data_IF_629678485668
#
_entry.id   IF_629678485668
#
_cell.length_a   1.000
_cell.length_b   1.000
_cell.length_c   1.000
_cell.angle_alpha   90.00
_cell.angle_beta   90.00
_cell.angle_gamma   90.00
#
_symmetry.space_group_name_H-M   'P 1'
#
loop_
_entity.id
_entity.type
_entity.pdbx_description
1 polymer ?
#
# COMPACT_ATOMS: atom_id res chain seq x y z
N UNK A 1 -6.75 29.34 -16.47
CA UNK A 1 -5.57 28.09 -16.84
C UNK A 1 -6.38 26.95 -16.86
N UNK A 2 -5.11 25.99 -17.18
CA UNK A 2 -6.35 24.40 -17.44
C UNK A 2 -5.61 23.53 -16.37
N UNK A 3 -6.22 22.72 -15.56
CA UNK A 3 -5.60 21.78 -14.08
C UNK A 3 -4.02 21.26 -14.93
N UNK A 4 -4.21 20.38 -15.85
CA UNK A 4 -3.07 20.14 -16.97
C UNK A 4 -1.67 21.04 -17.19
N UNK A 5 -2.02 22.31 -17.57
CA UNK A 5 -0.77 23.62 -17.84
C UNK A 5 -0.73 24.02 -16.33
N UNK A 6 -1.50 23.91 -15.68
CA UNK A 6 -0.81 24.15 -13.95
C UNK A 6 -0.17 23.44 -13.37
N UNK A 7 -0.22 21.74 -13.43
CA UNK A 7 0.41 20.42 -13.22
C UNK A 7 1.99 20.60 -14.17
N UNK A 8 1.75 20.95 -14.89
CA UNK A 8 2.98 20.34 -15.80
C UNK A 8 3.60 22.04 -16.08
N UNK A 9 3.57 23.35 -15.67
CA UNK A 9 3.78 24.37 -14.85
C UNK A 9 4.69 24.35 -13.37
N UNK A 10 4.06 23.30 -12.89
CA UNK A 10 4.24 22.85 -11.26
C UNK A 10 5.57 21.84 -11.30
N UNK A 11 5.63 20.66 -11.98
CA UNK A 11 6.04 19.90 -12.28
C UNK A 11 7.39 20.74 -12.61
N UNK A 12 7.52 21.26 -13.90
CA UNK A 12 8.66 21.32 -14.73
C UNK A 12 9.46 22.88 -13.91
N UNK A 13 8.63 24.09 -13.50
CA UNK A 13 9.60 25.20 -12.57
C UNK A 13 10.33 24.54 -11.16
N UNK A 14 9.59 23.61 -10.49
CA UNK A 14 10.02 22.93 -9.39
C UNK A 14 11.52 21.62 -10.02
N UNK A 15 11.66 21.79 -10.73
CA UNK A 15 12.96 20.70 -10.72
C UNK A 15 14.65 21.08 -10.35
N UNK A 16 14.09 21.07 -8.99
CA UNK A 16 15.63 21.77 -8.20
C UNK A 16 16.47 21.21 -8.06
N UNK A 17 16.95 19.84 -8.65
CA UNK A 17 17.80 19.52 -8.37
C UNK A 17 18.60 18.42 -9.86
N UNK A 18 19.50 19.53 -10.62
CA UNK A 18 20.03 19.37 -12.10
C UNK A 18 21.44 18.43 -11.26
N UNK A 19 21.10 17.19 -12.01
CA UNK A 19 22.03 16.22 -11.99
C UNK A 19 21.93 14.55 -11.10
N UNK A 20 20.70 14.29 -10.34
CA UNK A 20 20.77 13.34 -10.01
C UNK A 20 19.09 12.52 -10.26
N UNK A 21 19.39 11.72 -11.16
CA UNK A 21 18.70 10.76 -11.52
C UNK A 21 18.47 9.56 -10.55
N UNK A 22 17.55 10.25 -9.19
CA UNK A 22 17.19 8.95 -8.26
C UNK A 22 16.81 7.41 -9.30
N UNK A 23 17.16 6.92 -8.80
CA UNK A 23 16.08 5.56 -8.73
C UNK A 23 15.12 5.88 -8.00
N UNK A 24 13.57 4.89 -8.82
CA UNK A 24 12.44 4.85 -7.53
C UNK A 24 12.61 4.53 -6.25
N UNK A 25 13.44 3.99 -5.73
CA UNK A 25 13.28 3.24 -4.44
C UNK A 25 14.36 4.23 -3.63
N UNK A 26 15.32 4.97 -4.25
CA UNK A 26 16.36 5.97 -3.73
C UNK A 26 15.03 7.20 -3.84
N UNK A 27 13.94 7.52 -4.24
CA UNK A 27 13.06 8.28 -4.27
C UNK A 27 11.99 8.15 -3.19
N UNK A 28 11.21 6.60 -2.80
CA UNK A 28 10.47 6.31 -1.58
C UNK A 28 11.11 6.14 -0.71
N UNK A 29 12.54 6.12 -0.57
CA UNK A 29 13.60 5.82 0.30
C UNK A 29 13.63 7.98 1.03
N UNK A 30 13.67 8.33 0.74
CA UNK A 30 14.32 10.04 0.98
C UNK A 30 12.84 10.33 1.50
N UNK A 31 11.73 10.09 1.10
CA UNK A 31 10.35 10.50 1.05
C UNK A 31 9.54 9.68 2.31
N UNK A 32 10.13 8.38 2.72
CA UNK A 32 8.94 7.84 3.61
C UNK A 32 9.24 7.66 4.88
N UNK A 33 10.49 8.53 5.66
CA UNK A 33 10.80 8.78 6.74
C UNK A 33 11.16 7.53 7.12
N UNK A 34 11.00 6.28 6.92
CA UNK A 34 11.52 4.54 7.49
C UNK A 34 11.64 3.56 6.46
N UNK A 35 12.84 3.50 6.45
CA UNK A 35 13.59 2.57 6.19
C UNK A 35 12.83 1.54 6.51
N UNK A 36 11.88 0.36 6.07
CA UNK A 36 11.59 -0.79 6.51
C UNK A 36 12.12 -1.75 5.07
N UNK A 37 13.09 -2.55 5.55
CA UNK A 37 13.35 -3.57 4.71
C UNK A 37 12.00 -4.55 4.33
N UNK A 38 12.00 -4.79 3.02
CA UNK A 38 11.22 -5.55 2.87
C UNK A 38 10.30 -4.97 1.41
N UNK A 39 9.80 -6.12 1.18
CA UNK A 39 9.08 -5.87 -0.39
C UNK A 39 7.20 -5.10 -0.52
N UNK A 40 7.21 -4.15 0.54
CA UNK A 40 6.54 -3.17 0.52
C UNK A 40 6.53 -2.16 1.57
N UNK A 41 6.76 -0.86 0.89
CA UNK A 41 6.69 -0.13 1.68
C UNK A 41 5.31 0.85 2.40
N UNK A 42 5.30 1.08 3.97
CA UNK A 42 3.67 1.91 4.34
C UNK A 42 4.45 3.44 4.44
N UNK A 43 3.35 4.04 3.70
CA UNK A 43 3.84 5.72 3.70
C UNK A 43 2.39 5.95 4.81
N UNK A 44 3.52 6.89 5.88
CA UNK A 44 2.78 7.46 6.69
C UNK A 44 2.47 8.88 6.13
N UNK A 45 1.61 9.43 5.92
CA UNK A 45 1.04 11.56 6.01
C UNK A 45 0.70 11.72 7.02
N UNK A 46 2.16 13.21 7.38
CA UNK A 46 2.41 13.20 8.61
C UNK A 46 1.07 14.78 8.45
N UNK A 47 0.42 14.98 7.72
CA UNK A 47 -0.27 16.42 7.35
C UNK A 47 -2.21 15.64 7.42
N UNK A 48 -3.14 16.60 7.68
CA UNK A 48 -4.28 16.21 7.66
C UNK A 48 -4.38 15.80 5.76
N UNK A 49 -3.79 16.85 4.85
CA UNK A 49 -4.17 16.92 3.43
C UNK A 49 -2.53 16.95 3.01
N UNK A 50 -2.42 16.29 1.60
CA UNK A 50 -1.18 16.34 0.59
C UNK A 50 -1.39 15.89 -0.60
N UNK A 51 -0.96 16.88 -1.63
CA UNK A 51 -0.63 16.22 -2.88
C UNK A 51 0.72 16.27 -3.58
N UNK A 52 0.41 14.73 -4.47
CA UNK A 52 1.32 14.82 -5.26
C UNK A 52 0.63 14.54 -6.64
N UNK A 53 1.65 15.31 -7.40
CA UNK A 53 1.85 15.34 -9.28
C UNK A 53 2.73 14.62 -9.63
N UNK A 54 2.40 13.87 -10.53
CA UNK A 54 3.42 13.59 -11.41
C UNK A 54 2.44 13.29 -13.17
N UNK A 55 4.03 13.33 -13.92
CA UNK A 55 3.67 13.09 -15.29
C UNK A 55 4.77 12.03 -15.72
N UNK A 56 4.72 11.17 -16.81
CA UNK A 56 5.71 10.27 -17.47
C UNK A 56 4.98 11.18 -19.63
N UNK A 57 6.33 10.72 -19.94
CA UNK A 57 6.71 11.02 -21.18
C UNK A 57 7.03 9.75 -22.19
N UNK A 58 7.05 9.94 -23.33
CA UNK A 58 7.07 8.59 -24.40
C UNK A 58 8.65 8.28 -24.54
N UNK A 59 9.16 9.09 -23.23
CA UNK A 59 10.94 8.49 -23.37
C UNK A 59 10.98 8.37 -22.37
N UNK A 60 10.44 7.39 -21.83
CA UNK A 60 10.25 7.24 -19.96
C UNK A 60 10.88 8.35 -18.95
N UNK A 61 10.64 8.87 -19.12
CA UNK A 61 10.85 10.71 -17.83
C UNK A 61 10.10 10.39 -17.20
N UNK A 62 10.09 9.88 -15.84
CA UNK A 62 8.77 10.13 -14.85
C UNK A 62 9.27 11.78 -14.13
N UNK A 63 8.02 12.78 -13.89
CA UNK A 63 8.46 13.76 -12.74
C UNK A 63 7.40 13.45 -11.58
N UNK A 64 8.02 14.04 -10.41
CA UNK A 64 7.10 13.43 -9.80
C UNK A 64 7.49 14.45 -8.71
N UNK A 65 6.35 15.64 -8.09
CA UNK A 65 6.05 16.61 -7.65
C UNK A 65 5.30 16.04 -6.04
N UNK A 66 5.57 16.47 -4.72
CA UNK A 66 4.82 16.40 -3.91
C UNK A 66 4.90 17.69 -3.13
N UNK A 67 3.38 17.91 -2.34
CA UNK A 67 3.01 18.96 -1.73
C UNK A 67 2.59 18.60 -0.36
N UNK A 68 3.01 18.45 0.74
CA UNK A 68 2.38 18.26 1.98
C UNK A 68 1.69 20.23 2.43
N UNK A 69 0.50 20.14 2.88
CA UNK A 69 0.01 21.28 3.99
C UNK A 69 0.76 22.00 4.64
N UNK A 70 1.42 21.54 5.50
CA UNK A 70 2.51 22.04 6.69
C UNK A 70 3.65 22.12 6.25
N UNK A 71 4.39 21.64 5.36
CA UNK A 71 5.77 21.91 4.86
C UNK A 71 6.19 22.97 3.42
N UNK A 72 6.85 23.58 4.06
CA UNK A 72 7.27 24.73 2.82
C UNK A 72 8.36 24.75 2.04
N UNK A 73 8.34 23.20 1.65
CA UNK A 73 9.28 22.73 0.70
C UNK A 73 8.68 21.76 -0.05
N UNK A 74 8.02 22.48 -1.50
CA UNK A 74 7.90 21.44 -2.69
C UNK A 74 9.12 20.04 -2.81
N UNK A 75 8.79 18.80 -2.45
CA UNK A 75 9.58 17.41 -3.03
C UNK A 75 9.30 17.34 -4.53
N UNK A 76 10.71 17.18 -5.04
CA UNK A 76 10.47 17.23 -7.19
C UNK A 76 11.62 15.95 -7.17
N UNK A 77 11.08 15.23 -7.44
CA UNK A 77 12.16 14.21 -8.48
C UNK A 77 12.18 14.09 -10.01
N UNK A 78 13.16 13.60 -10.59
CA UNK A 78 12.95 13.12 -12.05
C UNK A 78 13.38 11.31 -12.18
N UNK A 79 12.82 10.59 -12.51
CA UNK A 79 13.48 9.30 -12.73
C UNK A 79 13.04 8.84 -14.33
N UNK A 80 14.02 8.58 -14.37
CA UNK A 80 13.91 7.80 -15.86
C UNK A 80 13.75 5.86 -15.50
N UNK A 81 12.66 5.38 -16.50
CA UNK A 81 11.87 4.10 -16.39
C UNK A 81 12.07 4.03 -17.56
N UNK A 82 12.14 2.67 -17.40
CA UNK A 82 11.86 1.50 -18.78
C UNK A 82 9.93 0.90 -19.34
N UNK A 83 9.69 0.84 -20.01
CA UNK A 83 8.33 0.50 -20.84
C UNK A 83 8.11 -0.28 -20.03
N UNK A 84 6.42 -0.80 -19.00
CA UNK A 84 6.23 -1.27 -18.24
C UNK A 84 6.56 -1.61 -16.98
N UNK A 85 7.87 -0.87 -16.85
CA UNK A 85 8.26 -1.03 -15.20
C UNK A 85 7.28 -0.86 -14.19
N UNK A 86 6.96 -2.15 -13.12
CA UNK A 86 6.56 -1.87 -11.95
C UNK A 86 6.45 -1.08 -10.79
N UNK A 87 6.45 0.11 -10.49
CA UNK A 87 6.73 0.14 -8.78
C UNK A 87 6.79 -0.53 -7.47
N UNK A 88 7.50 -0.44 -7.27
CA UNK A 88 7.14 -0.92 -5.77
C UNK A 88 6.06 -1.24 -5.05
N UNK A 89 5.65 -2.16 -4.80
CA UNK A 89 4.29 -2.55 -4.19
C UNK A 89 4.60 -1.57 -2.58
N UNK A 90 3.54 -0.85 -2.25
CA UNK A 90 2.98 0.10 -1.35
C UNK A 90 1.53 0.26 -0.66
N UNK A 91 1.70 0.69 0.33
CA UNK A 91 0.23 0.83 1.07
C UNK A 91 0.76 1.98 1.70
N UNK A 92 -0.43 2.48 2.23
CA UNK A 92 -0.75 3.85 3.19
C UNK A 92 -1.82 4.07 4.73
N UNK A 93 -1.36 4.63 5.15
CA UNK A 93 -2.13 4.67 6.33
C UNK A 93 -3.38 6.14 6.44
N UNK A 94 -3.51 6.69 5.15
CA UNK A 94 -4.51 7.75 4.49
C UNK A 94 -5.10 7.32 3.34
N UNK A 95 -6.31 8.15 2.70
CA UNK A 95 -7.00 7.96 1.81
C UNK A 95 -6.33 8.69 0.18
N UNK A 96 -6.08 7.47 -0.27
CA UNK A 96 -5.84 8.58 -1.75
C UNK A 96 -6.78 8.51 -2.61
N UNK A 97 -7.06 9.88 -3.67
CA UNK A 97 -7.77 9.67 -4.58
C UNK A 97 -6.70 10.27 -5.22
N UNK A 98 -6.84 9.31 -6.39
CA UNK A 98 -5.74 9.10 -7.77
C UNK A 98 -7.06 10.00 -9.07
N UNK A 99 -6.23 10.58 -9.13
CA UNK A 99 -7.31 11.38 -10.87
C UNK A 99 -6.40 11.37 -11.91
N UNK A 100 -6.82 10.73 -12.69
CA UNK A 100 -6.17 10.70 -14.05
C UNK A 100 -6.77 11.84 -15.02
N UNK A 101 -5.86 12.74 -15.21
CA UNK A 101 -6.05 14.22 -16.16
C UNK A 101 -5.93 13.68 -17.56
N UNK A 102 -4.99 12.98 -18.15
CA UNK A 102 -4.29 12.76 -19.19
C UNK A 102 -3.99 11.76 -19.21
N UNK A 103 -3.63 10.54 -20.64
CA UNK A 103 -3.12 9.25 -20.63
C UNK A 103 -4.11 8.29 -19.67
N UNK A 104 -3.56 7.21 -19.40
CA UNK A 104 -3.87 5.95 -18.80
C UNK A 104 -2.81 5.47 -17.54
N UNK A 105 -3.56 4.96 -16.46
CA UNK A 105 -3.22 4.43 -15.04
C UNK A 105 -3.20 3.28 -15.29
N UNK A 106 -2.10 2.37 -15.02
CA UNK A 106 -2.48 1.04 -15.20
C UNK A 106 -1.70 0.37 -13.73
N UNK A 107 -2.61 -0.22 -12.67
CA UNK A 107 -2.15 -0.48 -11.41
C UNK A 107 -2.32 -1.83 -10.93
N UNK A 108 -1.75 -2.59 -9.82
CA UNK A 108 -2.03 -4.06 -9.93
C UNK A 108 -2.52 -3.46 -8.04
N UNK A 109 -3.61 -3.85 -7.71
CA UNK A 109 -4.45 -3.21 -6.51
C UNK A 109 -4.52 -4.63 -6.17
N UNK A 110 -4.43 -5.13 -5.01
CA UNK A 110 -4.29 -6.35 -4.13
C UNK A 110 -4.24 -7.78 -5.12
N UNK A 111 -3.29 -7.87 -6.03
CA UNK A 111 -3.09 -8.82 -7.12
C UNK A 111 -3.86 -8.57 -8.37
N UNK A 112 -4.75 -7.92 -8.52
CA UNK A 112 -5.38 -7.79 -9.95
C UNK A 112 -4.73 -6.23 -10.70
N UNK A 113 -5.03 -6.72 -11.66
CA UNK A 113 -4.56 -5.38 -12.48
C UNK A 113 -5.69 -4.47 -12.80
N UNK A 114 -5.77 -3.49 -12.66
CA UNK A 114 -6.92 -2.68 -13.06
C UNK A 114 -6.11 -0.95 -13.85
N UNK A 115 -6.73 -0.72 -15.22
CA UNK A 115 -6.32 0.44 -15.66
C UNK A 115 -7.55 1.37 -15.65
N UNK A 116 -6.69 2.35 -15.66
CA UNK A 116 -7.75 4.03 -15.01
C UNK A 116 -7.57 4.68 -16.75
N UNK A 117 -8.71 5.23 -16.91
CA UNK A 117 -8.71 6.09 -18.21
C UNK A 117 -8.65 7.82 -17.88
N UNK A 118 -8.62 8.71 -18.68
CA UNK A 118 -8.48 10.04 -18.38
C UNK A 118 -10.03 10.85 -18.17
N UNK A 119 -9.50 11.34 -17.00
CA UNK A 119 -11.25 11.87 -16.20
C UNK A 119 -11.32 10.64 -15.16
N UNK A 120 -11.21 9.46 -14.70
CA UNK A 120 -11.57 8.74 -13.59
C UNK A 120 -10.89 9.16 -12.39
N UNK A 121 -11.21 8.88 -11.82
CA UNK A 121 -10.84 8.85 -10.08
C UNK A 121 -10.79 7.92 -9.67
N UNK A 122 -9.55 7.53 -8.80
CA UNK A 122 -9.90 6.16 -8.39
C UNK A 122 -9.46 6.45 -6.66
N UNK A 123 -10.47 5.86 -5.74
CA UNK A 123 -9.97 6.14 -4.36
C UNK A 123 -9.59 4.92 -4.01
N UNK A 124 -8.55 4.67 -3.80
CA UNK A 124 -7.77 3.71 -2.49
C UNK A 124 -7.66 3.79 -1.17
N UNK A 125 -8.05 2.56 -0.49
CA UNK A 125 -8.47 2.88 0.68
C UNK A 125 -6.82 2.61 1.51
N UNK A 126 -7.09 2.97 2.88
CA UNK A 126 -5.72 2.57 4.06
C UNK A 126 -5.70 1.23 3.90
N UNK A 127 -4.36 1.26 4.00
CA UNK A 127 -3.54 0.02 4.35
C UNK A 127 -3.43 -1.01 2.88
N UNK A 128 -4.26 -0.44 1.58
CA UNK A 128 -4.25 -0.96 0.30
C UNK A 128 -3.21 -1.36 -0.43
N UNK A 129 -2.53 -2.60 -0.49
CA UNK A 129 -1.24 -3.06 -1.27
C UNK A 129 -1.78 -2.68 -2.86
N UNK A 130 -1.27 -2.15 -2.91
CA UNK A 130 -0.72 -1.06 -4.77
C UNK A 130 0.15 -1.27 -5.32
N UNK A 131 0.36 -1.22 -6.22
CA UNK A 131 1.80 -0.59 -7.29
C UNK A 131 1.24 -0.28 -8.75
N UNK A 132 2.24 1.08 -9.64
CA UNK A 132 1.60 1.60 -10.90
C UNK A 132 2.55 0.90 -11.68
N UNK A 133 1.70 0.53 -12.75
CA UNK A 133 2.81 0.37 -14.37
C UNK A 133 3.16 1.75 -14.78
N UNK A 134 3.92 1.94 -15.33
CA UNK A 134 4.85 2.92 -15.72
C UNK A 134 5.25 2.85 -17.21
N UNK A 135 4.13 3.67 -18.28
CA UNK A 135 4.45 3.08 -19.73
C UNK A 135 5.01 4.34 -20.22
N UNK A 136 5.79 4.33 -21.64
CA UNK A 136 6.36 5.35 -21.83
C UNK A 136 5.09 5.83 -23.16
N UNK A 137 4.78 6.78 -22.39
CA UNK A 137 3.21 7.45 -22.99
C UNK A 137 3.07 8.35 -22.13
N UNK A 138 2.55 10.20 -22.62
CA UNK A 138 2.25 10.90 -21.82
C UNK A 138 0.53 10.99 -20.65
N UNK A 139 1.19 11.01 -19.56
CA UNK A 139 -0.11 10.80 -18.61
C UNK A 139 0.34 11.77 -17.35
N UNK A 140 -0.90 12.46 -17.26
CA UNK A 140 -0.50 13.01 -16.08
C UNK A 140 -2.02 13.07 -15.13
N UNK A 141 -1.03 12.89 -13.90
CA UNK A 141 -1.53 12.15 -12.68
C UNK A 141 -1.57 13.09 -11.55
N UNK A 142 -2.79 13.62 -10.75
CA UNK A 142 -2.45 13.74 -9.51
C UNK A 142 -3.26 12.81 -8.09
N UNK A 143 -2.64 12.93 -7.17
CA UNK A 143 -2.89 12.07 -6.14
C UNK A 143 -3.36 13.31 -4.77
N UNK A 144 -4.46 13.19 -4.44
CA UNK A 144 -4.72 13.83 -2.80
C UNK A 144 -4.76 12.55 -1.72
N UNK A 145 -3.70 13.07 -0.78
CA UNK A 145 -3.74 12.31 0.44
C UNK A 145 -4.59 12.69 1.50
N UNK A 146 -5.71 11.73 2.32
CA UNK A 146 -6.24 12.53 3.15
C UNK A 146 -6.08 11.51 4.62
N UNK A 147 -5.70 11.85 5.31
CA UNK A 147 -5.77 11.65 6.61
C UNK A 147 -6.77 11.36 7.29
N UNK A 148 -6.62 9.76 8.03
CA UNK A 148 -7.83 9.71 8.79
C UNK A 148 -8.73 10.56 10.00
N UNK A 149 -7.71 10.92 10.22
CA UNK A 149 -8.02 12.82 11.58
C UNK A 149 -9.12 13.31 11.07
N UNK A 150 -8.49 13.52 9.47
CA UNK A 150 -9.39 14.74 8.70
C UNK A 150 -11.16 14.06 8.98
N UNK A 151 -11.50 12.98 8.61
CA UNK A 151 -12.35 12.24 8.72
C UNK A 151 -13.22 12.46 10.28
N UNK A 152 -12.13 11.99 11.63
CA UNK A 152 -12.66 12.28 12.24
C UNK A 152 -13.21 13.69 13.02
N UNK A 153 -12.08 14.89 12.46
CA UNK A 153 -12.31 16.01 12.90
C UNK A 153 -13.43 17.02 12.21
N UNK A 154 -13.74 16.83 10.63
CA UNK A 154 -14.62 17.34 10.15
C UNK A 154 -15.86 16.68 10.04
N UNK A 155 -16.72 17.45 10.14
CA UNK A 155 -17.93 16.71 10.14
C UNK A 155 -18.49 17.46 8.52
N UNK A 156 -18.32 16.37 7.66
CA UNK A 156 -18.99 16.62 6.16
C UNK A 156 -20.32 17.23 6.52
N UNK A 157 -20.89 18.01 6.49
CA UNK A 157 -22.61 18.52 6.47
C UNK A 157 -22.78 18.54 5.14
N UNK A 158 -22.67 17.03 4.73
CA UNK A 158 -24.01 16.88 3.03
C UNK A 158 -24.92 16.50 3.29
N UNK A 159 -25.93 17.31 2.66
CA UNK A 159 -27.06 17.27 3.04
C UNK A 159 -28.19 15.77 2.26
N UNK A 160 -27.39 14.66 1.90
CA UNK A 160 -27.31 13.27 1.33
C UNK A 160 -26.54 12.25 2.11
N UNK A 161 -27.46 12.03 3.23
CA UNK A 161 -26.99 10.91 4.53
C UNK A 161 -26.49 9.73 3.79
N UNK A 162 -26.54 9.16 2.85
CA UNK A 162 -26.35 7.90 2.15
C UNK A 162 -24.77 7.87 1.75
N UNK A 163 -24.34 9.00 0.80
CA UNK A 163 -22.59 8.91 0.35
C UNK A 163 -21.58 9.49 1.19
N UNK A 164 -22.13 10.31 2.40
CA UNK A 164 -21.21 10.52 3.07
C UNK A 164 -21.15 9.55 4.40
N UNK A 165 -22.22 9.02 4.43
CA UNK A 165 -21.82 7.67 5.14
C UNK A 165 -21.34 6.60 4.51
N UNK A 166 -21.44 6.09 3.59
CA UNK A 166 -20.54 5.40 2.62
C UNK A 166 -19.16 6.06 2.69
N UNK A 167 -18.83 6.94 2.69
CA UNK A 167 -17.31 7.76 2.04
C UNK A 167 -16.77 7.36 4.17
N UNK A 168 -17.37 7.61 5.07
CA UNK A 168 -17.07 7.60 6.10
C UNK A 168 -17.18 6.04 7.04
N UNK A 169 -18.14 5.10 6.25
CA UNK A 169 -18.05 3.62 6.52
C UNK A 169 -16.98 3.29 5.87
N UNK A 170 -16.61 3.68 4.65
CA UNK A 170 -14.98 2.77 4.22
C UNK A 170 -14.18 3.62 4.74
N UNK A 171 -13.83 4.48 5.29
CA UNK A 171 -12.77 5.00 5.60
C UNK A 171 -12.62 4.56 7.52
N UNK A 172 -13.37 4.57 8.35
CA UNK A 172 -13.95 4.18 9.26
C UNK A 172 -13.70 2.58 9.79
N UNK A 173 -13.83 2.31 8.89
CA UNK A 173 -14.40 0.29 8.47
C UNK A 173 -12.77 0.14 8.22
N UNK A 174 -11.52 0.42 9.04
CA UNK A 174 -9.89 -0.04 8.77
C UNK A 174 -9.50 -1.26 8.30
N UNK A 175 -10.45 -1.80 7.73
CA UNK A 175 -10.24 -3.49 7.57
C UNK A 175 -11.09 -3.96 6.59
N UNK A 176 -12.14 -3.50 6.20
CA UNK A 176 -13.50 -4.04 5.41
C UNK A 176 -13.65 -3.62 3.80
N UNK A 177 -13.88 -4.72 3.36
CA UNK A 177 -14.68 -5.25 2.30
C UNK A 177 -14.42 -4.54 1.04
N UNK A 178 -13.86 -3.49 1.25
CA UNK A 178 -12.97 -2.68 -0.35
C UNK A 178 -11.85 -2.26 -0.27
N UNK A 179 -11.28 -2.54 -1.43
CA UNK A 179 -10.01 -1.80 -1.21
C UNK A 179 -10.11 -0.88 -2.06
N UNK A 180 -10.61 -0.43 -3.40
CA UNK A 180 -10.56 0.26 -3.98
C UNK A 180 -12.04 0.96 -4.43
N UNK A 181 -12.36 2.22 -4.83
CA UNK A 181 -13.49 2.93 -5.61
C UNK A 181 -12.96 3.42 -7.10
N UNK A 182 -13.75 3.02 -8.22
CA UNK A 182 -13.63 3.65 -8.97
C UNK A 182 -14.85 4.81 -9.50
N UNK A 183 -14.43 5.81 -9.84
CA UNK A 183 -15.48 7.47 -9.98
C UNK A 183 -15.20 7.21 -11.91
N UNK A 184 -15.89 6.93 -12.54
CA UNK A 184 -16.05 6.97 -13.82
C UNK A 184 -17.09 8.47 -14.27
N UNK A 185 -16.68 9.28 -15.13
CA UNK A 185 -17.46 10.63 -15.08
C UNK A 185 -18.51 10.02 -15.54
N UNK A 186 -19.62 10.97 -15.13
CA UNK A 186 -21.24 10.79 -15.69
C UNK A 186 -20.76 11.78 -17.46
N UNK A 187 -20.57 12.71 -17.19
CA UNK A 187 -20.42 13.63 -18.17
C UNK A 187 -18.81 13.65 -18.69
N UNK A 188 -18.51 13.83 -20.61
CA UNK A 188 -17.47 13.88 -20.70
C UNK A 188 -16.88 15.08 -20.40
N UNK A 189 -17.46 16.13 -19.63
CA UNK A 189 -16.18 17.15 -18.92
C UNK A 189 -16.93 17.62 -17.56
N UNK A 190 -15.81 17.43 -16.82
CA UNK A 190 -15.97 17.36 -15.09
C UNK A 190 -15.44 18.83 -14.77
N UNK A 191 -15.57 19.62 -15.24
CA UNK A 191 -15.17 21.01 -15.28
C UNK A 191 -14.92 21.55 -13.35
N UNK A 192 -15.50 21.01 -12.57
CA UNK A 192 -16.39 21.89 -11.64
C UNK A 192 -14.93 20.72 -10.53
N UNK A 193 -14.63 19.38 -10.76
CA UNK A 193 -13.95 18.50 -10.03
C UNK A 193 -12.63 18.82 -10.41
N UNK A 194 -12.60 19.30 -11.58
CA UNK A 194 -10.71 19.72 -12.16
C UNK A 194 -10.39 21.11 -11.71
N UNK A 195 -11.63 21.88 -11.65
CA UNK A 195 -11.27 23.06 -11.05
C UNK A 195 -10.94 22.91 -9.73
N UNK A 196 -11.60 22.27 -8.84
CA UNK A 196 -11.51 22.14 -7.21
C UNK A 196 -9.63 21.52 -7.28
N UNK A 197 -9.43 20.41 -7.77
CA UNK A 197 -7.84 20.11 -7.59
C UNK A 197 -7.06 21.38 -8.07
N UNK A 198 -7.37 22.03 -8.85
CA UNK A 198 -6.49 23.05 -9.11
C UNK A 198 -6.45 24.06 -7.71
N UNK A 199 -7.99 24.75 -7.57
CA UNK A 199 -7.52 25.19 -6.56
C UNK A 199 -6.61 24.60 -5.19
N UNK A 200 -6.96 23.41 -4.82
CA UNK A 200 -6.58 22.60 -3.64
C UNK A 200 -4.80 23.16 -4.07
N UNK A 201 -3.87 22.49 -5.28
CA UNK A 201 -3.24 23.07 -5.52
C UNK A 201 -2.98 24.46 -5.55
N UNK A 202 -3.41 25.23 -6.00
CA UNK A 202 -2.99 26.86 -5.56
C UNK A 202 -2.81 26.80 -3.78
N UNK A 203 -4.16 26.78 -3.30
CA UNK A 203 -3.72 26.78 -1.86
C UNK A 203 -2.88 26.19 -1.02
N UNK A 204 -2.31 25.21 -1.49
CA UNK A 204 -1.24 23.88 -0.96
C UNK A 204 0.13 25.19 -1.14
N UNK A 205 0.11 25.67 -2.50
CA UNK A 205 1.47 26.77 -2.75
C UNK A 205 1.65 27.76 -1.81
N UNK A 206 0.38 28.22 -1.65
CA UNK A 206 0.14 29.33 -1.07
C UNK A 206 0.31 29.65 0.18
N UNK A 207 1.19 30.44 1.03
CA UNK A 207 1.39 30.65 2.89
C UNK A 207 0.63 31.76 3.29
N UNK A 208 -0.69 31.67 2.23
CA UNK A 208 -1.87 32.94 2.71
C UNK A 208 -2.66 32.26 4.38
N UNK A 209 -3.19 33.09 5.55
CA UNK A 209 -4.33 33.14 6.50
C UNK A 209 -5.30 32.64 5.68
N UNK A 210 -5.65 31.25 6.60
CA UNK A 210 -7.05 30.84 6.38
C UNK A 210 -7.17 29.03 5.56
N UNK A 211 -5.61 29.04 4.65
CA UNK A 211 -4.99 27.82 4.28
C UNK A 211 -5.90 26.68 4.39
N UNK A 212 -5.60 26.21 5.63
CA UNK A 212 -6.04 24.99 6.39
C UNK A 212 -8.07 25.22 6.05
N UNK A 213 -8.72 26.27 6.55
CA UNK A 213 -10.01 25.92 6.53
C UNK A 213 -10.32 26.04 4.64
N UNK A 214 -9.55 26.65 4.27
CA UNK A 214 -9.68 26.76 2.40
C UNK A 214 -9.51 25.11 2.16
N UNK A 215 -8.48 24.53 2.16
CA UNK A 215 -8.20 23.08 2.13
C UNK A 215 -9.59 21.76 2.44
N UNK A 216 -9.65 22.37 3.50
CA UNK A 216 -10.67 21.66 4.12
C UNK A 216 -12.20 21.57 3.84
N UNK A 217 -12.32 22.56 2.99
CA UNK A 217 -13.90 22.96 2.22
C UNK A 217 -13.87 22.70 0.53
N UNK A 218 -12.46 22.08 0.34
CA UNK A 218 -12.19 22.54 -0.95
C UNK A 218 -12.40 20.50 -1.05
N UNK A 219 -11.37 19.60 0.02
CA UNK A 219 -11.68 18.74 0.04
C UNK A 219 -13.13 18.19 0.20
N UNK A 220 -14.07 18.66 1.17
CA UNK A 220 -15.62 18.28 1.02
C UNK A 220 -15.98 18.06 -0.33
N UNK A 221 -15.88 19.82 -0.45
CA UNK A 221 -16.43 20.14 -2.28
C UNK A 221 -16.08 18.64 -3.11
N UNK A 222 -14.59 18.21 -3.42
CA UNK A 222 -14.52 17.12 -4.31
C UNK A 222 -14.99 15.86 -3.98
N UNK A 223 -15.24 15.29 -2.38
CA UNK A 223 -16.60 14.19 -1.96
C UNK A 223 -17.45 14.65 -2.12
N UNK A 224 -18.40 15.81 -2.27
CA UNK A 224 -19.48 16.06 -3.16
C UNK A 224 -20.14 16.09 -4.29
N UNK A 225 -18.37 16.28 -4.89
CA UNK A 225 -18.50 16.48 -6.64
C UNK A 225 -18.81 14.45 -7.26
N UNK A 226 -18.10 14.39 -6.47
CA UNK A 226 -18.07 12.83 -6.94
C UNK A 226 -19.01 11.61 -6.91
N UNK A 227 -19.72 12.23 -5.92
CA UNK A 227 -21.52 11.72 -5.84
C UNK A 227 -21.99 12.31 -6.93
N UNK A 228 -22.03 13.41 -7.15
CA UNK A 228 -23.26 14.12 -8.26
C UNK A 228 -21.52 14.14 -9.66
N UNK A 229 -21.02 13.96 -10.40
CA UNK A 229 -20.91 14.13 -11.21
C UNK A 229 -20.15 12.75 -11.91
N UNK A 230 -20.34 11.86 -11.12
CA UNK A 230 -19.23 10.47 -11.38
C UNK A 230 -20.41 9.65 -10.73
N UNK A 231 -20.46 8.42 -11.17
CA UNK A 231 -20.63 7.25 -11.71
C UNK A 231 -19.78 6.14 -10.72
N UNK A 232 -20.22 5.71 -9.49
CA UNK A 232 -19.50 4.71 -8.69
C UNK A 232 -19.19 3.53 -9.03
N UNK A 233 -18.12 2.45 -9.03
CA UNK A 233 -18.01 1.35 -9.22
C UNK A 233 -17.34 0.89 -8.04
N UNK A 234 -18.01 0.32 -7.35
CA UNK A 234 -17.18 -0.30 -6.11
C UNK A 234 -16.81 -1.68 -6.37
N UNK A 235 -15.39 -1.75 -5.98
CA UNK A 235 -14.49 -3.20 -6.85
C UNK A 235 -14.36 -4.08 -4.79
N UNK A 236 -15.56 -4.82 -4.79
CA UNK A 236 -15.69 -5.33 -3.68
C UNK A 236 -14.62 -6.38 -3.64
N UNK A 237 -13.66 -6.76 -2.83
CA UNK A 237 -12.82 -8.14 -2.98
C UNK A 237 -14.00 -9.10 -2.73
N UNK A 238 -13.63 -10.50 -3.33
CA UNK A 238 -14.27 -11.75 -2.76
C UNK A 238 -13.53 -11.73 -1.73
N UNK A 239 -14.69 -12.01 -0.35
CA UNK A 239 -13.98 -12.13 1.11
C UNK A 239 -13.01 -13.15 0.88
N UNK A 240 -12.85 -14.36 -0.07
CA UNK A 240 -12.07 -15.40 0.19
C UNK A 240 -11.09 -15.05 -0.82
N UNK A 241 -10.64 -14.04 -1.71
CA UNK A 241 -9.46 -13.79 -2.43
C UNK A 241 -8.65 -12.63 -1.45
N UNK A 242 -9.42 -12.14 -0.60
CA UNK A 242 -8.56 -11.24 0.50
C UNK A 242 -8.04 -12.23 1.20
N UNK A 243 -8.74 -13.36 1.90
CA UNK A 243 -8.38 -14.39 2.90
C UNK A 243 -6.91 -15.20 2.68
N UNK A 244 -7.27 -15.29 0.92
CA UNK A 244 -5.89 -16.19 0.60
C UNK A 244 -5.07 -15.12 0.42
N UNK A 245 -4.86 -13.61 -0.02
CA UNK A 245 -3.84 -12.48 -0.23
C UNK A 245 -3.26 -12.55 0.88
N UNK A 246 -4.07 -12.58 2.41
CA UNK A 246 -3.38 -12.13 3.66
C UNK A 246 -2.83 -13.46 4.33
N UNK A 247 -3.22 -14.52 4.10
CA UNK A 247 -2.48 -15.45 4.49
C UNK A 247 -1.31 -16.01 3.58
N UNK A 248 -1.37 -15.30 2.15
CA UNK A 248 -0.09 -15.68 1.55
C UNK A 248 1.23 -15.04 1.93
N UNK A 249 0.67 -13.38 2.12
CA UNK A 249 1.84 -12.55 2.96
C UNK A 249 1.95 -12.76 4.36
N UNK A 250 1.35 -13.25 5.42
CA UNK A 250 1.36 -13.79 6.50
C UNK A 250 2.71 -15.17 6.26
N UNK A 251 2.23 -15.93 5.68
CA UNK A 251 3.50 -17.34 5.27
C UNK A 251 4.70 -16.76 4.60
N UNK A 252 4.45 -15.60 3.56
CA UNK A 252 6.20 -15.17 3.29
C UNK A 252 6.38 -14.68 4.29
N UNK A 253 5.79 -13.93 5.48
CA UNK A 253 6.56 -13.25 6.39
C UNK A 253 6.95 -14.04 7.24
N UNK A 254 6.28 -15.06 7.51
CA UNK A 254 6.75 -16.10 9.10
C UNK A 254 8.70 -17.07 7.97
N UNK A 255 8.55 -17.07 6.63
CA UNK A 255 9.36 -17.69 6.01
C UNK A 255 10.93 -16.76 6.14
N UNK A 256 10.54 -15.10 5.41
CA UNK A 256 11.43 -14.61 6.23
C UNK A 256 11.94 -14.11 7.67
N UNK A 257 11.21 -14.49 8.81
CA UNK A 257 11.50 -14.15 9.98
C UNK A 257 11.96 -15.42 10.78
N UNK A 258 11.89 -16.29 10.01
CA UNK A 258 12.16 -17.59 11.17
C UNK A 258 13.30 -17.21 11.82
N UNK A 259 13.93 -17.91 12.81
CA UNK A 259 13.10 -18.92 13.58
C UNK A 259 12.03 -17.76 14.90
N UNK A 260 12.83 -16.65 14.93
CA UNK A 260 11.50 -16.15 16.18
C UNK A 260 10.49 -14.94 15.89
N UNK A 261 10.18 -16.00 14.46
CA UNK A 261 8.91 -15.09 14.81
C UNK A 261 7.52 -15.84 15.82
N UNK A 262 6.81 -14.76 16.28
CA UNK A 262 5.64 -15.27 17.21
C UNK A 262 4.38 -14.80 16.93
N UNK A 263 3.07 -15.28 16.96
CA UNK A 263 1.95 -14.78 16.84
C UNK A 263 1.62 -13.33 16.86
N UNK A 264 1.88 -12.83 18.28
CA UNK A 264 1.81 -11.46 18.58
C UNK A 264 2.96 -10.72 17.52
N UNK A 265 3.70 -10.89 17.19
CA UNK A 265 4.87 -10.41 16.03
C UNK A 265 4.23 -10.06 14.77
N UNK A 266 3.16 -11.40 14.66
CA UNK A 266 2.65 -10.95 12.91
C UNK A 266 1.40 -10.37 13.51
N UNK A 267 0.71 -10.78 14.74
CA UNK A 267 -0.65 -9.76 14.95
C UNK A 267 -0.30 -7.77 14.68
N UNK A 268 1.11 -7.77 15.27
CA UNK A 268 1.67 -6.61 15.35
C UNK A 268 1.58 -5.86 13.83
N UNK A 269 2.63 -6.67 13.05
CA UNK A 269 3.29 -6.50 11.41
C UNK A 269 1.78 -6.22 11.10
N UNK A 270 1.18 -6.58 10.98
CA UNK A 270 -0.54 -6.94 10.24
C UNK A 270 -1.58 -6.20 10.62
N UNK A 271 -1.34 -6.00 11.89
CA UNK A 271 -2.42 -4.95 12.72
C UNK A 271 -3.88 -5.77 12.86
N UNK A 272 -3.78 -7.41 13.11
CA UNK A 272 -5.27 -7.97 12.93
C UNK A 272 -5.20 -8.62 14.57
N UNK A 273 -6.37 -8.87 15.16
CA UNK A 273 -6.19 -9.57 16.56
C UNK A 273 -5.80 -10.91 16.13
N UNK A 274 -5.11 -11.85 17.44
CA UNK A 274 -5.07 -13.29 17.05
C UNK A 274 -5.45 -14.16 16.82
N UNK A 275 -6.86 -13.78 17.66
CA UNK A 275 -8.05 -14.61 17.47
C UNK A 275 -8.48 -14.55 16.04
N UNK A 276 -8.30 -13.43 15.48
CA UNK A 276 -9.11 -13.44 13.77
C UNK A 276 -7.73 -14.06 13.07
N UNK A 277 -6.53 -14.09 13.49
CA UNK A 277 -5.54 -14.67 12.91
C UNK A 277 -5.53 -16.38 12.57
N UNK A 278 -5.87 -16.63 13.67
CA UNK A 278 -5.94 -18.15 14.30
C UNK A 278 -7.75 -18.69 13.47
N UNK A 279 -8.40 -17.86 13.11
CA UNK A 279 -9.75 -18.27 12.71
C UNK A 279 -9.61 -17.98 11.01
N UNK A 280 -8.55 -17.47 10.59
CA UNK A 280 -8.16 -17.13 9.56
C UNK A 280 -7.79 -18.37 8.42
N UNK A 281 -6.25 -18.62 8.88
CA UNK A 281 -5.76 -19.56 9.33
C UNK A 281 -5.99 -21.21 8.95
N UNK A 282 -6.93 -21.30 9.89
CA UNK A 282 -8.15 -22.72 10.10
C UNK A 282 -8.79 -22.32 9.10
N UNK A 283 -9.19 -21.63 8.62
CA UNK A 283 -10.39 -21.21 7.35
C UNK A 283 -9.38 -21.69 6.18
N UNK A 284 -8.67 -21.04 5.74
CA UNK A 284 -7.51 -21.28 4.43
C UNK A 284 -6.78 -22.51 4.57
N UNK A 285 -5.64 -22.41 5.17
CA UNK A 285 -4.73 -23.49 5.50
C UNK A 285 -5.23 -25.01 5.74
N UNK A 286 -6.25 -24.95 6.88
CA UNK A 286 -6.79 -26.06 7.84
C UNK A 286 -6.16 -26.34 8.87
N UNK A 287 -5.35 -25.33 9.60
CA UNK A 287 -4.08 -25.31 10.50
C UNK A 287 -4.26 -23.88 10.88
N UNK A 288 -4.19 -24.00 12.02
CA UNK A 288 -3.97 -22.69 13.02
C UNK A 288 -2.35 -21.97 13.04
N UNK A 289 -2.71 -20.91 13.13
CA UNK A 289 -1.13 -19.85 12.86
C UNK A 289 0.06 -20.51 14.07
N UNK A 290 0.03 -20.79 15.08
CA UNK A 290 0.71 -21.08 15.96
C UNK A 290 1.35 -22.70 15.43
N UNK A 291 0.44 -23.33 14.61
CA UNK A 291 0.67 -25.02 14.28
C UNK A 291 1.73 -24.65 12.40
N UNK A 292 1.38 -23.63 12.10
CA UNK A 292 2.01 -23.62 10.67
C UNK A 292 3.65 -22.78 11.02
N UNK A 293 3.51 -21.70 12.45
CA UNK A 293 5.00 -20.97 12.83
C UNK A 293 5.60 -22.33 12.82
N UNK A 294 5.48 -23.49 14.01
CA UNK A 294 5.72 -24.81 14.14
C UNK A 294 6.72 -25.67 13.38
N UNK A 295 5.57 -26.05 11.89
CA UNK A 295 5.88 -26.88 11.03
C UNK A 295 7.23 -26.52 10.41
N UNK A 296 7.30 -24.75 9.64
CA UNK A 296 7.78 -23.94 9.31
C UNK A 296 9.20 -23.79 10.44
N UNK A 297 9.12 -23.55 11.54
CA UNK A 297 10.15 -24.12 12.14
C UNK A 297 11.08 -25.31 12.25
N UNK A 298 10.43 -26.69 11.77
CA UNK A 298 10.74 -27.79 11.83
C UNK A 298 11.39 -28.01 10.28
N UNK A 299 10.58 -27.77 9.62
CA UNK A 299 11.11 -27.68 7.85
C UNK A 299 12.67 -26.79 7.91
N UNK A 300 12.06 -25.58 8.10
CA UNK A 300 14.00 -25.12 8.40
C UNK A 300 14.94 -25.72 8.99
N UNK A 301 14.88 -26.36 10.30
CA UNK A 301 15.40 -27.22 11.13
C UNK A 301 15.92 -28.82 10.28
N UNK A 302 15.02 -29.16 9.28
CA UNK A 302 15.27 -30.16 8.26
C UNK A 302 16.66 -29.57 7.21
N UNK A 303 16.10 -28.61 6.86
CA UNK A 303 17.20 -27.92 5.41
C UNK A 303 18.57 -28.37 6.41
N UNK A 304 18.50 -27.31 7.39
CA UNK A 304 20.01 -27.29 8.47
C UNK A 304 20.59 -28.66 8.25
N UNK A 305 19.68 -29.82 9.03
CA UNK A 305 20.25 -31.14 9.27
C UNK A 305 20.70 -31.83 8.08
N UNK A 306 20.29 -31.72 7.14
CA UNK A 306 20.57 -31.72 5.41
C UNK A 306 22.18 -31.19 5.40
N UNK A 307 21.75 -29.99 5.38
CA UNK A 307 22.83 -29.30 4.85
C UNK A 307 24.26 -28.46 5.31
N UNK A 308 24.00 -29.07 7.17
CA UNK A 308 24.99 -29.11 7.87
C UNK A 308 25.72 -29.99 8.91
N UNK A 309 26.71 -29.95 9.17
CA UNK A 309 26.98 -30.77 10.33
C UNK A 309 26.81 -30.50 11.87
N UNK A 310 25.76 -29.36 12.01
CA UNK A 310 25.92 -29.02 13.48
C UNK A 310 25.13 -30.13 13.95
N UNK A 311 25.19 -29.78 15.18
CA UNK A 311 25.20 -31.24 16.17
C UNK A 311 23.01 -30.71 16.17
N UNK A 312 22.29 -31.89 16.39
CA UNK A 312 20.44 -32.14 16.80
C UNK A 312 20.22 -31.19 17.51
N UNK A 313 21.26 -30.59 18.71
CA UNK A 313 20.83 -29.86 19.86
C UNK A 313 21.05 -28.49 19.57
N UNK A 314 22.15 -28.03 18.92
CA UNK A 314 22.34 -26.63 17.76
C UNK A 314 21.49 -26.33 16.92
N UNK A 315 20.67 -27.26 16.01
CA UNK A 315 19.90 -26.94 14.92
C UNK A 315 18.81 -26.43 15.97
N UNK A 316 18.36 -27.57 17.38
CA UNK A 316 16.60 -27.31 17.84
C UNK A 316 16.78 -25.89 18.10
N UNK A 317 18.09 -25.59 18.51
CA UNK A 317 18.03 -24.33 19.44
C UNK A 317 17.88 -22.91 18.34
N UNK A 318 18.50 -23.45 17.24
CA UNK A 318 18.96 -22.50 15.90
C UNK A 318 16.73 -22.25 15.61
N UNK A 319 16.11 -23.23 15.29
CA UNK A 319 15.22 -23.35 15.07
C UNK A 319 14.00 -22.56 16.13
N UNK A 320 14.89 -22.22 17.06
CA UNK A 320 13.69 -21.53 18.09
C UNK A 320 13.14 -22.46 19.23
N UNK A 321 13.66 -23.70 19.40
CA UNK A 321 13.55 -24.47 20.34
C UNK A 321 13.73 -24.32 21.14
N UNK A 322 13.54 -24.07 23.04
CA UNK A 322 13.74 -24.31 23.96
C UNK A 322 13.59 -25.64 24.47
N UNK A 323 13.01 -26.07 24.37
CA UNK A 323 13.27 -27.94 24.78
C UNK A 323 13.48 -28.62 23.59
N UNK A 324 13.96 -29.63 23.41
CA UNK A 324 14.84 -30.07 22.40
C UNK A 324 13.82 -31.67 22.72
N UNK A 325 13.31 -31.84 23.98
CA UNK A 325 12.24 -33.16 23.72
C UNK A 325 11.27 -33.25 22.95
N UNK A 326 10.40 -31.59 23.62
CA UNK A 326 9.21 -31.32 22.56
C UNK A 326 9.50 -31.35 20.89
N UNK A 327 10.46 -30.88 20.60
CA UNK A 327 11.36 -30.43 18.92
C UNK A 327 11.77 -31.80 18.28
N UNK A 328 11.81 -33.03 19.35
CA UNK A 328 12.20 -34.91 18.80
C UNK A 328 10.74 -35.01 18.47
N UNK A 329 9.96 -35.08 19.17
CA UNK A 329 8.55 -35.04 18.78
C UNK A 329 7.49 -34.11 17.70
N UNK A 330 7.93 -33.37 17.34
CA UNK A 330 7.15 -32.55 16.66
C UNK A 330 8.28 -32.64 15.14
N UNK A 331 9.38 -33.32 15.32
CA UNK A 331 10.13 -33.44 13.58
C UNK A 331 9.65 -34.83 13.48
N UNK A 332 9.65 -35.96 14.38
CA UNK A 332 9.39 -37.34 14.42
C UNK A 332 7.69 -37.21 13.84
N UNK A 333 6.88 -36.45 14.51
CA UNK A 333 5.66 -36.19 13.99
C UNK A 333 5.42 -35.57 12.61
N UNK A 334 6.12 -34.97 11.88
CA UNK A 334 6.29 -34.41 10.60
C UNK A 334 6.58 -35.21 9.92
N UNK A 335 8.28 -35.54 10.10
CA UNK A 335 8.99 -36.39 9.21
C UNK A 335 8.48 -38.12 9.43
N UNK A 336 8.17 -38.60 10.62
CA UNK A 336 8.02 -40.29 10.67
C UNK A 336 9.26 -40.37 10.95
N UNK A 337 10.55 -40.05 11.09
CA UNK A 337 11.85 -40.40 11.79
C UNK A 337 12.58 -38.97 12.80
N UNK A 338 13.38 -39.89 13.54
CA UNK A 338 13.94 -38.81 14.19
C UNK A 338 15.00 -38.38 13.89
N UNK A 339 15.38 -36.75 14.40
CA UNK A 339 16.48 -36.08 13.37
C UNK A 339 17.92 -37.00 12.88
N UNK A 340 18.01 -37.52 13.93
CA UNK A 340 19.14 -38.62 14.44
C UNK A 340 19.24 -39.48 13.04
N UNK A 341 18.24 -40.00 13.02
CA UNK A 341 17.62 -41.12 12.01
C UNK A 341 17.76 -40.88 10.39
N UNK A 342 17.23 -39.27 10.51
CA UNK A 342 17.37 -38.34 8.93
C UNK A 342 18.94 -38.39 8.56
N UNK A 343 19.38 -38.08 9.97
CA UNK A 343 20.92 -36.97 9.73
C UNK A 343 21.51 -38.31 8.90
N UNK A 344 21.39 -39.71 9.56
CA UNK A 344 22.30 -41.09 9.00
C UNK A 344 22.04 -41.76 7.78
N UNK A 345 20.59 -41.40 7.30
CA UNK A 345 20.12 -41.95 6.29
C UNK A 345 20.62 -41.12 4.74
N UNK A 346 20.51 -39.58 4.98
CA UNK A 346 21.15 -38.69 3.82
C UNK A 346 22.55 -39.02 3.88
N UNK A 347 23.81 -39.57 4.45
CA UNK A 347 24.89 -39.43 4.33
C UNK A 347 25.13 -40.77 3.98
N UNK A 348 24.14 -41.61 3.46
CA UNK A 348 25.00 -43.20 2.29
C UNK A 348 23.81 -42.87 1.20
#
# INVERSE_FOLDING_TARGET
MNLKSSINNFVEKNNFFPGQSLNYDQYLFMHSGLASTLNSFHRGLQDLISISAWTTSIEGIQHIAYLPMNVKQIHCAKIQFSNGMQTTAHSHNYVELIFVIEGTLSMQISGKSITFHSNEICLINTETVHSEYLYTQNTVILCLGIDDLFFDQYSISSPSEDYTFYLKKLINQKRTEYLYMLFSPIKQKITRTASTFELIMQELMDELPGKKRLLIGYVERIIDLLTKEYQIHIAQIDKKELHAAIVKSICEYIQNTLPTVSVNDISEKFNYNPDYLNRLFKKEMKMNLSNYIQESRVHWAYDLLISTDLSVEAISHQAGYHNIGFFYQKFKQIYGATPHNIRKNSLC
#
